data_IF_837329924470
#
_entry.id   IF_837329924470
#
_cell.length_a   1.000
_cell.length_b   1.000
_cell.length_c   1.000
_cell.angle_alpha   90.00
_cell.angle_beta   90.00
_cell.angle_gamma   90.00
#
_symmetry.space_group_name_H-M   'P 1'
#
loop_
_entity.id
_entity.type
_entity.pdbx_description
1 polymer ?
#
# COMPACT_ATOMS: atom_id res chain seq x y z
N UNK A 1 5.29 -9.20 -2.24
CA UNK A 1 4.28 -9.70 -1.85
C UNK A 1 3.85 -8.27 -1.90
N UNK A 2 2.17 -8.67 -2.33
CA UNK A 2 1.54 -7.45 -2.79
C UNK A 2 0.50 -7.63 -2.03
N UNK A 3 -0.80 -6.84 -1.64
CA UNK A 3 -2.13 -6.45 -1.57
C UNK A 3 -2.64 -6.75 -2.87
N UNK A 4 -3.46 -7.69 -3.29
CA UNK A 4 -4.14 -7.88 -4.41
C UNK A 4 -5.36 -8.23 -4.24
N UNK A 5 -6.55 -8.36 -5.09
CA UNK A 5 -7.71 -7.95 -5.57
C UNK A 5 -8.51 -9.15 -4.09
N UNK A 6 -9.49 -8.46 -3.29
CA UNK A 6 -10.50 -9.30 -2.56
C UNK A 6 -9.39 -9.87 -0.81
N UNK A 7 -8.26 -9.12 -0.91
CA UNK A 7 -7.99 -8.22 0.76
C UNK A 7 -8.67 -7.23 1.05
N UNK A 8 -8.44 -7.22 2.85
CA UNK A 8 -9.17 -6.23 3.07
C UNK A 8 -8.74 -4.63 2.48
N UNK A 9 -7.09 -4.69 2.53
CA UNK A 9 -6.54 -3.80 2.18
C UNK A 9 -6.70 -3.19 0.62
N UNK A 10 -6.99 -3.88 -0.54
CA UNK A 10 -7.53 -3.76 -1.45
C UNK A 10 -8.72 -2.95 -1.53
N UNK A 11 -9.76 -3.33 -0.27
CA UNK A 11 -11.09 -2.76 -0.46
C UNK A 11 -11.23 -1.80 0.17
N UNK A 12 -10.07 -1.55 1.29
CA UNK A 12 -10.20 -0.22 1.90
C UNK A 12 -9.32 1.16 0.73
N UNK A 13 -8.96 0.62 0.37
CA UNK A 13 -7.91 1.87 -0.90
C UNK A 13 -8.86 1.79 -1.92
N UNK A 14 -9.46 1.31 -2.37
CA UNK A 14 -10.88 1.45 -3.02
C UNK A 14 -11.80 2.11 -2.34
N UNK A 15 -12.10 2.07 -1.15
CA UNK A 15 -13.37 3.11 -0.48
C UNK A 15 -12.60 4.24 -0.33
N UNK A 16 -11.05 4.64 0.14
CA UNK A 16 -10.50 5.63 0.11
C UNK A 16 -10.34 6.11 -1.26
N UNK A 17 -10.52 5.88 -2.40
CA UNK A 17 -10.48 6.67 -3.40
C UNK A 17 -9.25 6.27 -4.32
N UNK A 18 -8.72 4.72 -3.85
CA UNK A 18 -7.09 4.72 -4.65
C UNK A 18 -7.85 3.68 -5.87
N UNK A 19 -6.64 3.53 -6.42
CA UNK A 19 -7.03 2.44 -7.60
C UNK A 19 -5.51 1.55 -7.57
N UNK A 20 -5.55 0.47 -7.36
CA UNK A 20 -4.52 -0.82 -6.87
C UNK A 20 -4.49 -1.05 -8.10
N UNK A 21 -2.45 -1.01 -8.37
CA UNK A 21 -2.27 -1.62 -9.50
C UNK A 21 -1.92 -2.83 -9.75
N UNK A 22 -2.49 -3.77 -8.67
CA UNK A 22 -2.31 -5.43 -8.89
C UNK A 22 -4.16 -5.41 -8.41
N UNK A 23 -4.77 -4.75 -8.53
CA UNK A 23 -6.46 -5.25 -8.36
C UNK A 23 -6.62 -6.65 -8.97
N UNK A 24 -6.06 -7.00 -10.17
CA UNK A 24 -6.20 -7.88 -11.45
C UNK A 24 -5.43 -9.23 -10.66
N UNK A 25 -4.83 -9.59 -9.30
CA UNK A 25 -4.45 -10.38 -8.80
C UNK A 25 -4.92 -10.84 -7.50
N UNK A 26 -4.85 -12.58 -7.39
CA UNK A 26 -5.99 -12.52 -6.11
C UNK A 26 -4.85 -12.46 -4.84
N UNK A 27 -5.54 -11.76 -3.83
CA UNK A 27 -5.22 -11.92 -2.20
C UNK A 27 -3.80 -11.07 -2.20
N UNK A 28 -3.00 -11.97 -1.93
CA UNK A 28 -1.02 -11.79 -1.53
C UNK A 28 -0.59 -12.40 -2.77
N UNK A 29 -0.23 -12.34 -4.16
CA UNK A 29 0.63 -12.78 -4.63
C UNK A 29 2.14 -11.96 -4.36
N UNK A 30 3.19 -13.22 -4.79
CA UNK A 30 4.45 -12.25 -4.63
C UNK A 30 4.63 -11.92 -6.27
N UNK A 31 5.03 -10.87 -6.62
CA UNK A 31 5.29 -9.75 -7.94
C UNK A 31 7.27 -10.09 -7.94
N UNK A 32 7.89 -9.55 -9.08
CA UNK A 32 9.19 -9.89 -8.94
C UNK A 32 9.24 -7.85 -9.07
N UNK A 33 10.24 -7.44 -9.15
CA UNK A 33 10.99 -6.11 -9.30
C UNK A 33 10.76 -5.31 -10.63
N UNK A 34 10.88 -5.96 -11.54
CA UNK A 34 10.26 -5.60 -13.17
C UNK A 34 8.87 -5.54 -13.16
N UNK A 35 7.78 -6.41 -12.67
CA UNK A 35 6.65 -6.08 -12.43
C UNK A 35 6.11 -5.31 -11.79
N UNK A 36 6.86 -5.18 -10.71
CA UNK A 36 6.37 -3.51 -9.97
C UNK A 36 6.59 -2.16 -10.52
N UNK A 37 7.76 -1.93 -11.50
CA UNK A 37 8.11 -1.25 -12.07
C UNK A 37 7.44 -0.94 -13.82
N UNK A 38 6.85 -1.93 -14.16
CA UNK A 38 5.83 -1.88 -15.24
C UNK A 38 4.63 -1.84 -14.85
N UNK A 39 4.28 -1.72 -13.24
CA UNK A 39 2.93 -1.38 -12.77
C UNK A 39 3.07 0.19 -12.99
N UNK A 40 4.13 0.76 -12.87
CA UNK A 40 4.43 2.13 -12.44
C UNK A 40 3.50 3.15 -11.29
N UNK A 41 3.61 2.42 -10.25
CA UNK A 41 2.96 3.17 -9.10
C UNK A 41 2.96 4.23 -8.75
N UNK A 42 2.03 5.25 -8.83
CA UNK A 42 2.29 6.45 -8.07
C UNK A 42 2.75 6.58 -6.69
N UNK A 43 2.52 5.60 -5.89
CA UNK A 43 2.41 5.53 -4.69
C UNK A 43 3.00 4.15 -4.20
N UNK A 44 3.78 3.66 -3.14
CA UNK A 44 4.27 3.13 -2.43
C UNK A 44 4.10 2.38 -1.04
N UNK A 45 3.21 2.09 -0.48
CA UNK A 45 2.94 1.97 0.92
C UNK A 45 3.36 1.05 1.65
N UNK A 46 4.48 1.21 2.18
CA UNK A 46 4.58 0.08 3.17
C UNK A 46 4.10 -0.29 4.32
N UNK A 47 3.27 -0.93 4.92
CA UNK A 47 2.99 -1.49 5.84
C UNK A 47 4.11 -1.40 7.11
N UNK A 48 3.96 -0.84 8.54
CA UNK A 48 4.39 -1.33 9.61
C UNK A 48 4.17 -2.30 10.32
N UNK A 49 3.16 -3.45 9.80
CA UNK A 49 3.08 -4.15 10.23
C UNK A 49 2.37 -5.05 9.26
N UNK A 50 2.12 -6.80 9.84
CA UNK A 50 2.82 -7.44 10.23
C UNK A 50 4.34 -7.58 10.13
N UNK A 51 5.26 -7.02 9.13
CA UNK A 51 6.42 -7.08 8.75
C UNK A 51 6.29 -5.53 8.91
N UNK A 52 7.76 -5.21 9.49
CA UNK A 52 8.10 -3.77 9.86
C UNK A 52 8.77 -3.40 8.94
N UNK A 53 8.20 -2.45 7.72
CA UNK A 53 9.40 -1.70 6.85
C UNK A 53 9.86 -1.08 7.60
N UNK A 54 10.96 -0.81 7.70
CA UNK A 54 12.29 0.59 7.90
C UNK A 54 12.84 1.30 6.64
N UNK A 55 13.59 2.44 7.08
CA UNK A 55 14.18 3.11 6.54
C UNK A 55 14.92 2.55 4.91
N UNK A 56 15.58 1.33 5.42
CA UNK A 56 16.32 0.52 4.27
C UNK A 56 16.11 0.55 3.11
N UNK A 57 14.53 0.12 3.16
CA UNK A 57 13.52 -0.60 2.70
C UNK A 57 12.70 0.79 1.56
N UNK A 58 12.52 1.93 2.13
CA UNK A 58 12.62 3.05 1.68
C UNK A 58 13.08 3.26 0.33
N UNK A 59 14.49 3.38 1.04
CA UNK A 59 15.45 3.57 -0.33
C UNK A 59 15.43 2.37 -1.39
N UNK A 60 14.99 1.15 -0.96
CA UNK A 60 14.92 0.11 -1.96
C UNK A 60 14.24 0.49 -2.97
N UNK A 61 12.73 0.68 -2.74
CA UNK A 61 11.62 1.02 -3.22
C UNK A 61 11.66 2.23 -4.08
N UNK A 62 12.37 3.47 -3.26
CA UNK A 62 12.46 4.70 -4.28
C UNK A 62 13.40 4.34 -5.51
N UNK A 63 14.49 3.11 -4.95
CA UNK A 63 15.39 2.83 -6.42
C UNK A 63 14.62 2.28 -7.71
N UNK A 64 13.88 1.61 -7.34
CA UNK A 64 13.09 0.51 -8.04
C UNK A 64 12.19 1.08 -8.53
N UNK A 65 11.49 2.15 -8.14
CA UNK A 65 10.12 2.95 -8.55
C UNK A 65 10.93 4.81 -8.19
N UNK A 66 11.64 5.22 -9.32
CA UNK A 66 12.04 6.59 -8.75
C UNK A 66 10.49 7.65 -9.13
N UNK A 67 9.47 7.54 -9.65
CA UNK A 67 8.39 8.29 -10.06
C UNK A 67 7.85 7.83 -9.05
N UNK A 68 7.42 7.35 -8.17
CA UNK A 68 6.63 6.71 -7.05
C UNK A 68 6.69 7.88 -5.68
N UNK A 69 5.75 7.75 -4.80
CA UNK A 69 5.91 8.25 -3.37
C UNK A 69 6.15 7.26 -2.82
N UNK A 70 7.29 6.64 -1.95
CA UNK A 70 7.32 5.60 -0.97
C UNK A 70 7.18 6.16 0.11
N UNK A 71 6.59 5.60 1.23
CA UNK A 71 5.92 6.01 2.76
C UNK A 71 5.50 4.59 3.23
N UNK A 72 5.86 5.09 4.79
CA UNK A 72 5.91 3.92 5.82
C UNK A 72 4.22 4.15 6.23
N UNK A 73 3.07 3.32 6.32
CA UNK A 73 1.94 4.12 6.79
C UNK A 73 1.44 2.63 7.77
N UNK A 74 0.87 3.12 9.26
CA UNK A 74 0.34 2.60 10.38
C UNK A 74 -0.49 1.41 9.63
N UNK A 75 0.07 0.14 10.00
CA UNK A 75 -0.22 -1.17 9.88
C UNK A 75 -1.75 -1.44 10.29
N UNK A 76 -1.86 -0.91 11.78
CA UNK A 76 -3.00 -0.94 12.57
C UNK A 76 -3.67 -0.34 11.75
N UNK A 77 -3.85 0.51 11.23
CA UNK A 77 -4.85 1.56 10.74
C UNK A 77 -4.99 1.09 9.28
N UNK A 78 -4.38 0.61 8.80
CA UNK A 78 -4.22 0.50 7.22
C UNK A 78 -4.67 -1.05 7.12
N UNK A 79 -4.29 -2.13 7.36
CA UNK A 79 -4.33 -3.17 7.53
C UNK A 79 -5.27 -4.56 8.51
N UNK A 80 -5.97 -3.67 9.06
CA UNK A 80 -6.49 -4.41 10.36
C UNK A 80 -8.05 -3.88 10.07
N UNK A 81 -8.56 -5.14 10.23
CA UNK A 81 -10.24 -5.03 10.85
C UNK A 81 -10.45 -4.72 12.45
N UNK A 82 -11.48 -4.22 12.88
CA UNK A 82 -11.49 -4.26 14.41
C UNK A 82 -12.48 -2.98 14.58
N UNK A 83 -12.16 -2.69 16.21
CA UNK A 83 -12.61 -1.29 16.89
C UNK A 83 -11.75 0.16 16.57
N UNK A 84 -10.90 -0.36 16.00
CA UNK A 84 -9.79 0.83 15.35
C UNK A 84 -10.46 1.11 13.72
N UNK A 85 -10.91 0.41 13.46
CA UNK A 85 -11.75 0.90 11.88
C UNK A 85 -12.44 2.01 11.70
N UNK A 86 -12.93 2.55 13.01
CA UNK A 86 -13.31 4.12 12.89
C UNK A 86 -12.65 5.11 12.44
N UNK A 87 -10.97 4.96 12.96
CA UNK A 87 -9.83 5.64 12.56
C UNK A 87 -9.63 5.62 11.10
N UNK A 88 -9.55 4.87 10.36
CA UNK A 88 -9.23 4.14 9.36
C UNK A 88 -9.34 5.05 7.75
N UNK A 89 -10.93 5.04 8.02
CA UNK A 89 -11.18 6.64 6.98
C UNK A 89 -10.78 7.97 7.23
N UNK A 90 -10.21 8.08 7.88
CA UNK A 90 -9.50 9.76 8.40
C UNK A 90 -8.24 9.49 7.97
N UNK A 91 -7.81 8.26 8.07
CA UNK A 91 -6.20 8.13 7.82
C UNK A 91 -6.13 8.30 6.66
N UNK A 92 -6.80 6.84 5.77
CA UNK A 92 -6.47 6.73 4.68
C UNK A 92 -7.05 8.05 3.57
N UNK A 93 -7.42 8.47 4.02
CA UNK A 93 -8.24 10.52 3.61
C UNK A 93 -6.74 11.49 3.66
N UNK A 94 -5.86 11.12 4.59
CA UNK A 94 -4.52 11.60 4.56
C UNK A 94 -3.48 11.31 3.72
N UNK A 95 -3.66 10.03 3.67
CA UNK A 95 -3.04 9.48 2.51
C UNK A 95 -3.07 9.80 1.19
N UNK A 96 -4.21 9.79 1.02
CA UNK A 96 -4.99 10.38 -0.86
C UNK A 96 -4.91 11.89 -0.90
N UNK A 97 -4.66 12.84 0.65
CA UNK A 97 -4.31 14.45 0.03
C UNK A 97 -2.83 14.90 -0.04
N UNK A 98 -2.09 14.02 -1.06
CA UNK A 98 -1.06 14.28 -1.46
C UNK A 98 -1.30 15.67 -2.31
N UNK A 99 -1.15 16.48 -2.52
CA UNK A 99 -1.16 17.43 -3.43
C UNK A 99 0.16 17.05 -5.13
#
# INVERSE_FOLDING_TARGET
>A
MVAGMGTFIDEMLRRAGFRNVFENLARYPEITAEQLQQAAPQQILLSSEPYPFQEKHLAEFRALCPGAEVRIVDGELFSWYGSRLRLSAAYLRQLNLVD
#
